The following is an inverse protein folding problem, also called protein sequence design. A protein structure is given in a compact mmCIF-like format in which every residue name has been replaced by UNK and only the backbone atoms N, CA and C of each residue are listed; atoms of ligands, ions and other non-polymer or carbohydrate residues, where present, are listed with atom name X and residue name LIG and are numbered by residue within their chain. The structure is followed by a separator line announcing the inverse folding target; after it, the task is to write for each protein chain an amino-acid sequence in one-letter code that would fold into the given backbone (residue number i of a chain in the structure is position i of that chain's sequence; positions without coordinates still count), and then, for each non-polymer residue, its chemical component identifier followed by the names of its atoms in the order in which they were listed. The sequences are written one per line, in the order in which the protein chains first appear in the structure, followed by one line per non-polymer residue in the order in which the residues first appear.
data_IF_613358421582
#
_entry.id   IF_613358421582
#
_cell.length_a   1.000
_cell.length_b   1.000
_cell.length_c   1.000
_cell.angle_alpha   90.00
_cell.angle_beta   90.00
_cell.angle_gamma   90.00
#
_symmetry.space_group_name_H-M   'P 1'
#
loop_
_entity.id
_entity.type
_entity.pdbx_description
1 polymer ?
#
# COMPACT_ATOMS: atom_id res chain seq x y z
N UNK A 1 -43.67 29.22 -22.38
CA UNK A 1 -44.97 28.80 -22.59
C UNK A 1 -44.47 27.08 -21.50
N UNK A 2 -43.92 26.77 -20.31
CA UNK A 2 -43.97 25.66 -19.61
C UNK A 2 -43.14 24.33 -20.56
N UNK A 3 -42.01 23.74 -19.79
CA UNK A 3 -42.04 23.08 -18.34
C UNK A 3 -42.52 21.89 -18.25
N UNK A 4 -41.76 20.83 -18.39
CA UNK A 4 -42.17 20.10 -16.86
C UNK A 4 -40.94 18.83 -17.04
N UNK A 5 -39.60 18.05 -17.03
CA UNK A 5 -39.40 17.86 -15.88
C UNK A 5 -40.29 16.38 -15.33
N UNK A 6 -38.76 15.04 -15.43
CA UNK A 6 -39.41 13.96 -14.97
C UNK A 6 -37.67 13.33 -14.03
N UNK A 7 -37.74 13.19 -13.01
CA UNK A 7 -36.68 13.05 -12.20
C UNK A 7 -35.84 11.78 -11.80
N UNK A 8 -34.83 11.95 -11.54
CA UNK A 8 -34.03 11.26 -10.61
C UNK A 8 -33.95 9.69 -10.06
N UNK A 9 -32.79 9.20 -10.20
CA UNK A 9 -32.43 8.03 -8.88
C UNK A 9 -32.73 7.45 -7.95
N UNK A 10 -32.23 6.47 -8.29
CA UNK A 10 -32.43 4.73 -7.50
C UNK A 10 -31.34 4.44 -6.41
N UNK A 11 -30.88 5.65 -5.45
CA UNK A 11 -30.06 4.97 -4.41
C UNK A 11 -30.65 4.37 -3.29
N UNK A 12 -30.09 2.69 -3.03
CA UNK A 12 -30.83 1.50 -1.80
C UNK A 12 -29.64 1.62 -1.16
N UNK A 13 -30.19 2.13 -0.29
CA UNK A 13 -29.84 1.67 1.16
C UNK A 13 -30.46 0.54 1.98
N UNK A 14 -29.40 -0.51 2.82
CA UNK A 14 -29.85 -1.50 3.02
C UNK A 14 -29.58 -1.33 4.46
N UNK A 15 -30.36 -0.97 5.30
CA UNK A 15 -30.58 -0.47 7.09
C UNK A 15 -30.60 -1.86 7.63
N UNK A 16 -29.97 -2.78 8.58
CA UNK A 16 -30.56 -4.32 8.94
C UNK A 16 -31.45 -3.22 10.25
N UNK A 17 -31.86 -3.97 10.81
CA UNK A 17 -32.96 -3.86 12.32
C UNK A 17 -32.79 -5.79 12.68
N UNK A 18 -32.23 -5.70 13.33
CA UNK A 18 -32.37 -7.09 14.18
C UNK A 18 -32.94 -6.91 15.78
N UNK A 19 -34.06 -7.15 16.33
CA UNK A 19 -34.46 -7.29 17.21
C UNK A 19 -34.29 -8.22 17.96
N UNK A 20 -33.58 -8.77 19.10
CA UNK A 20 -33.24 -9.40 20.29
C UNK A 20 -34.69 -10.07 20.93
N UNK A 21 -35.34 -11.21 20.44
CA UNK A 21 -35.56 -11.87 22.03
C UNK A 21 -35.24 -13.07 22.27
N UNK A 22 -34.87 -13.47 23.42
CA UNK A 22 -34.17 -14.57 23.92
C UNK A 22 -35.25 -15.91 24.45
N UNK A 23 -35.47 -16.86 24.10
CA UNK A 23 -36.03 -17.95 25.20
C UNK A 23 -34.69 -19.16 24.75
N UNK A 24 -34.46 -19.90 26.23
CA UNK A 24 -33.70 -20.82 26.42
C UNK A 24 -34.67 -22.31 25.93
N UNK A 25 -34.48 -23.21 25.59
CA UNK A 25 -34.15 -24.22 25.17
C UNK A 25 -33.29 -25.44 24.98
N UNK A 26 -32.66 -26.12 25.86
CA UNK A 26 -31.12 -27.49 25.70
C UNK A 26 -32.08 -28.42 25.03
N UNK A 27 -31.22 -29.18 23.43
CA UNK A 27 -30.98 -30.18 23.38
C UNK A 27 -30.18 -30.17 21.72
N UNK A 28 -29.68 -30.90 21.61
CA UNK A 28 -28.68 -31.35 20.44
C UNK A 28 -29.79 -30.90 18.98
N UNK A 29 -28.97 -29.90 18.30
CA UNK A 29 -29.50 -29.95 16.52
C UNK A 29 -28.35 -29.10 16.15
N UNK A 30 -27.59 -29.85 15.58
CA UNK A 30 -27.17 -29.39 13.86
C UNK A 30 -27.46 -28.44 13.61
N UNK A 31 -26.92 -27.14 13.72
CA UNK A 31 -27.49 -25.77 12.67
C UNK A 31 -26.49 -25.36 12.12
N UNK A 32 -26.50 -25.42 11.29
CA UNK A 32 -25.91 -24.67 9.86
C UNK A 32 -26.23 -23.09 9.83
N UNK A 33 -25.57 -22.23 9.96
CA UNK A 33 -25.57 -20.98 10.23
C UNK A 33 -24.13 -20.44 9.78
N UNK A 34 -23.68 -20.67 8.73
CA UNK A 34 -22.50 -19.68 8.10
C UNK A 34 -21.65 -19.11 9.21
N UNK A 35 -20.81 -20.17 9.81
CA UNK A 35 -19.22 -19.88 10.00
C UNK A 35 -18.37 -19.62 8.44
N UNK A 36 -18.28 -17.97 8.76
CA UNK A 36 -17.20 -17.74 7.46
C UNK A 36 -16.50 -17.50 8.33
N UNK A 37 -15.61 -18.60 8.02
CA UNK A 37 -14.04 -18.44 8.46
C UNK A 37 -13.28 -17.63 8.06
N UNK A 38 -13.30 -16.79 8.43
CA UNK A 38 -11.94 -16.04 7.90
C UNK A 38 -10.80 -16.58 7.95
N UNK A 39 -10.41 -17.43 7.09
CA UNK A 39 -9.01 -17.97 6.45
C UNK A 39 -8.14 -16.89 6.28
N UNK A 40 -7.61 -16.30 6.78
CA UNK A 40 -6.29 -15.46 6.73
C UNK A 40 -5.62 -16.87 6.01
N UNK A 41 -4.62 -16.11 4.35
CA UNK A 41 -3.06 -16.91 4.10
C UNK A 41 -2.73 -17.95 4.83
N UNK A 42 -2.73 -19.00 4.73
CA UNK A 42 -2.02 -20.53 5.82
C UNK A 42 -0.37 -20.04 5.78
N UNK A 43 -0.07 -19.49 6.95
CA UNK A 43 1.56 -19.17 6.87
C UNK A 43 2.18 -20.44 6.43
N UNK A 44 2.64 -20.64 5.38
CA UNK A 44 3.55 -21.52 5.12
C UNK A 44 4.97 -21.24 4.99
N UNK A 45 5.57 -22.29 5.77
CA UNK A 45 7.03 -21.57 6.26
C UNK A 45 7.61 -22.94 6.66
N UNK A 46 8.94 -23.39 6.34
CA UNK A 46 10.02 -24.17 7.09
C UNK A 46 11.12 -23.67 7.41
N UNK A 47 11.53 -24.43 8.27
CA UNK A 47 13.21 -23.80 8.93
C UNK A 47 14.46 -24.41 7.92
N UNK A 48 14.93 -23.89 7.46
CA UNK A 48 16.39 -23.84 6.34
C UNK A 48 17.49 -25.32 7.21
N UNK A 49 18.22 -25.77 6.31
CA UNK A 49 19.44 -26.51 7.14
C UNK A 49 20.32 -25.44 6.81
N UNK A 50 21.94 -25.15 7.49
CA UNK A 50 23.05 -24.45 7.35
C UNK A 50 23.66 -25.47 6.18
N UNK A 51 23.61 -26.56 5.89
CA UNK A 51 24.20 -27.03 5.26
C UNK A 51 24.14 -27.01 3.41
N UNK A 52 22.70 -27.37 3.22
CA UNK A 52 22.01 -26.75 2.07
C UNK A 52 21.87 -25.44 1.96
N UNK A 53 21.78 -24.12 2.93
CA UNK A 53 21.78 -22.78 2.63
C UNK A 53 23.09 -22.39 2.43
N UNK A 54 24.35 -23.06 2.82
CA UNK A 54 25.20 -21.71 3.62
C UNK A 54 25.34 -21.23 1.98
N UNK A 55 25.15 -21.66 1.05
CA UNK A 55 25.87 -20.63 -0.85
C UNK A 55 25.02 -20.01 -0.98
N UNK A 56 23.79 -19.57 -0.32
CA UNK A 56 22.96 -18.18 -0.47
C UNK A 56 23.29 -17.08 0.45
N UNK A 57 23.52 -18.14 1.41
CA UNK A 57 23.41 -17.37 3.47
C UNK A 57 24.89 -16.52 3.02
N UNK A 58 26.28 -17.15 2.41
CA UNK A 58 27.65 -16.51 2.51
C UNK A 58 27.47 -15.78 0.84
N UNK A 59 26.45 -15.63 0.22
CA UNK A 59 26.20 -14.31 -0.59
C UNK A 59 25.62 -13.29 -0.09
N UNK A 60 24.75 -13.57 0.75
CA UNK A 60 24.22 -12.13 1.95
C UNK A 60 25.27 -11.05 2.10
N UNK A 61 25.60 -12.20 3.39
CA UNK A 61 26.68 -11.86 4.62
C UNK A 61 28.04 -11.28 3.75
N UNK A 62 28.53 -11.05 1.82
CA UNK A 62 29.51 -10.64 1.00
C UNK A 62 28.72 -9.06 1.07
N UNK A 63 27.45 -9.22 1.19
CA UNK A 63 26.89 -7.70 0.60
C UNK A 63 27.25 -6.24 1.69
N UNK A 64 27.26 -5.82 1.39
CA UNK A 64 27.82 -4.42 2.37
C UNK A 64 26.61 -3.90 3.28
N UNK A 65 26.78 -3.95 4.76
CA UNK A 65 26.12 -3.87 5.46
C UNK A 65 25.66 -1.96 5.48
N UNK A 66 24.54 -1.31 5.52
CA UNK A 66 24.14 -0.06 6.08
C UNK A 66 25.29 0.11 7.40
N UNK A 67 25.45 1.02 7.80
CA UNK A 67 26.04 1.44 9.17
C UNK A 67 25.37 1.26 9.84
N UNK A 68 23.58 1.01 10.04
CA UNK A 68 22.45 1.40 10.93
C UNK A 68 22.53 -0.55 11.56
N UNK A 69 22.54 -1.68 10.37
CA UNK A 69 22.59 -2.88 10.39
C UNK A 69 24.12 -3.31 11.54
N UNK A 70 25.36 -2.64 11.28
CA UNK A 70 26.41 -2.79 12.11
C UNK A 70 26.38 -2.52 13.65
N UNK A 71 25.16 -1.89 14.01
CA UNK A 71 25.07 -1.53 15.54
C UNK A 71 23.58 -2.11 16.15
N UNK A 72 24.36 -2.20 17.18
CA UNK A 72 23.54 -3.36 18.61
C UNK A 72 23.57 -4.83 17.78
N UNK A 73 23.47 -5.49 19.16
CA UNK A 73 23.98 -7.16 19.05
C UNK A 73 22.40 -7.47 18.67
N UNK A 74 22.07 -7.47 17.81
CA UNK A 74 20.30 -7.71 17.04
C UNK A 74 20.35 -9.24 16.55
N UNK A 75 19.34 -9.80 16.48
CA UNK A 75 19.73 -11.23 16.24
C UNK A 75 19.29 -11.04 14.63
N UNK A 76 20.32 -11.94 13.79
CA UNK A 76 20.59 -12.69 12.60
C UNK A 76 19.33 -13.51 11.73
N UNK A 77 18.76 -13.32 11.46
CA UNK A 77 17.74 -14.33 10.87
C UNK A 77 18.14 -14.22 9.25
N UNK A 78 17.91 -15.32 8.69
CA UNK A 78 17.72 -15.40 7.21
C UNK A 78 16.82 -16.07 6.50
N UNK A 79 16.32 -15.39 5.56
CA UNK A 79 15.26 -15.73 4.68
C UNK A 79 15.24 -15.91 3.38
N UNK A 80 14.62 -17.03 2.83
CA UNK A 80 14.50 -17.43 1.32
C UNK A 80 12.98 -17.23 0.77
N UNK A 81 12.52 -16.79 -0.53
CA UNK A 81 11.34 -17.10 -0.89
C UNK A 81 11.76 -18.29 -2.07
N UNK A 82 11.22 -19.41 -1.87
CA UNK A 82 11.18 -20.56 -2.70
C UNK A 82 11.13 -20.34 -4.23
N UNK A 83 10.04 -19.65 -4.29
CA UNK A 83 9.55 -19.24 -5.86
C UNK A 83 10.29 -18.07 -6.39
N UNK A 84 10.64 -18.50 -8.13
CA UNK A 84 11.11 -17.05 -8.50
C UNK A 84 10.25 -16.29 -8.84
N UNK A 85 10.42 -14.83 -8.07
CA UNK A 85 9.13 -13.49 -8.36
C UNK A 85 9.06 -13.00 -9.18
N UNK A 86 8.95 -12.74 -10.55
CA UNK A 86 9.30 -12.33 -11.93
C UNK A 86 10.38 -12.28 -12.21
N UNK A 87 11.12 -13.01 -12.45
CA UNK A 87 12.31 -13.38 -13.08
C UNK A 87 13.34 -13.50 -12.11
N UNK A 88 13.37 -12.75 -10.44
CA UNK A 88 14.03 -12.73 -9.31
C UNK A 88 14.22 -13.75 -7.90
N UNK A 89 15.24 -14.23 -7.79
CA UNK A 89 15.66 -14.92 -6.75
C UNK A 89 15.82 -14.17 -5.66
N UNK A 90 14.71 -14.25 -4.37
CA UNK A 90 14.90 -12.72 -3.54
C UNK A 90 15.24 -14.08 -2.11
N UNK A 91 15.99 -13.39 -1.61
CA UNK A 91 17.00 -13.78 -0.29
C UNK A 91 16.92 -12.23 0.88
N UNK A 92 17.25 -12.75 1.77
CA UNK A 92 17.19 -11.50 3.02
C UNK A 92 18.23 -12.11 3.75
N UNK A 93 18.63 -10.74 4.47
CA UNK A 93 19.34 -10.85 5.91
C UNK A 93 18.67 -9.86 6.80
N UNK A 94 17.58 -9.97 7.36
CA UNK A 94 16.98 -9.25 8.59
C UNK A 94 17.41 -9.78 10.33
N UNK A 95 17.94 -8.12 11.07
CA UNK A 95 18.15 -7.86 12.02
C UNK A 95 16.62 -7.72 13.04
N UNK A 96 16.28 -8.62 13.43
CA UNK A 96 15.06 -8.71 14.60
C UNK A 96 16.03 -8.24 15.81
N UNK A 97 14.76 -7.19 16.15
CA UNK A 97 15.14 -6.40 17.55
C UNK A 97 15.03 -6.81 18.27
N UNK A 98 14.06 -8.09 18.66
CA UNK A 98 13.91 -9.20 20.16
C UNK A 98 13.53 -10.31 19.36
N UNK A 99 14.11 -11.41 20.11
CA UNK A 99 13.51 -12.50 19.86
C UNK A 99 11.82 -12.80 19.59
N UNK A 100 11.49 -11.77 19.69
CA UNK A 100 9.64 -12.25 19.73
C UNK A 100 9.05 -10.62 18.56
N UNK A 101 9.73 -10.16 18.54
CA UNK A 101 9.58 -8.47 17.65
C UNK A 101 9.04 -9.34 15.85
N UNK A 102 8.15 -9.14 15.22
CA UNK A 102 7.83 -8.71 14.22
C UNK A 102 8.51 -7.91 13.06
N UNK A 103 9.72 -7.13 13.91
CA UNK A 103 10.17 -5.73 13.00
C UNK A 103 11.43 -5.93 13.44
N UNK A 104 12.27 -5.36 12.12
CA UNK A 104 13.77 -5.22 12.60
C UNK A 104 14.29 -4.57 11.14
N UNK A 105 15.74 -5.30 11.14
CA UNK A 105 16.66 -4.21 9.86
C UNK A 105 16.44 -4.93 8.77
N UNK A 106 16.36 -4.73 7.76
CA UNK A 106 16.53 -5.53 6.83
C UNK A 106 17.26 -5.27 5.10
N UNK A 107 18.13 -6.55 5.20
CA UNK A 107 19.21 -6.40 3.85
C UNK A 107 18.40 -7.48 2.77
N UNK A 108 17.55 -7.02 1.70
CA UNK A 108 17.32 -8.00 1.18
C UNK A 108 17.07 -7.94 -0.55
N UNK A 109 18.04 -9.12 -1.09
CA UNK A 109 18.88 -9.10 -2.45
C UNK A 109 17.68 -9.99 -3.57
N UNK A 110 17.55 -9.01 -4.33
CA UNK A 110 17.11 -9.59 -5.58
C UNK A 110 17.41 -9.94 -7.00
N UNK A 111 17.86 -11.02 -6.83
CA UNK A 111 18.98 -11.44 -8.02
C UNK A 111 17.96 -11.87 -9.25
N UNK A 112 18.36 -11.07 -10.69
CA UNK A 112 17.91 -11.43 -11.78
C UNK A 112 18.30 -12.61 -12.27
N UNK A 113 17.24 -13.55 -12.46
CA UNK A 113 17.96 -15.44 -12.53
C UNK A 113 18.35 -15.08 -14.44
N UNK A 114 17.99 -14.25 -15.00
CA UNK A 114 18.25 -14.77 -16.86
C UNK A 114 19.34 -13.10 -17.45
N UNK A 115 19.65 -12.38 -15.86
CA UNK A 115 20.65 -11.58 -16.42
C UNK A 115 21.50 -11.28 -15.64
N UNK A 116 21.95 -11.84 -14.64
CA UNK A 116 22.80 -12.23 -13.49
C UNK A 116 23.07 -10.95 -12.80
N UNK A 117 22.34 -10.12 -12.88
CA UNK A 117 22.09 -8.14 -12.16
C UNK A 117 21.52 -8.56 -10.15
N UNK A 118 21.97 -8.10 -9.75
CA UNK A 118 21.07 -7.82 -8.46
C UNK A 118 20.74 -6.45 -8.34
N UNK A 119 20.13 -6.18 -7.04
CA UNK A 119 19.93 -4.99 -6.66
C UNK A 119 19.25 -5.29 -5.06
N UNK A 120 19.12 -4.63 -4.43
CA UNK A 120 19.00 -4.46 -2.37
C UNK A 120 18.10 -3.56 -2.51
N UNK A 121 17.18 -3.86 -1.54
CA UNK A 121 16.10 -3.56 -0.88
C UNK A 121 16.91 -3.38 0.66
N UNK A 122 17.04 -2.33 1.16
CA UNK A 122 17.19 -1.84 2.27
C UNK A 122 16.35 -1.03 3.60
N UNK A 123 16.35 -1.73 4.66
CA UNK A 123 15.23 -0.92 5.43
C UNK A 123 15.90 -0.78 6.94
N UNK A 124 15.72 0.15 7.79
CA UNK A 124 15.74 0.08 9.08
C UNK A 124 14.24 0.21 9.96
N UNK A 125 13.12 -0.30 9.15
CA UNK A 125 11.95 -0.70 9.97
C UNK A 125 11.31 -1.54 9.36
N UNK A 126 11.53 -2.59 9.00
CA UNK A 126 10.97 -3.45 8.07
C UNK A 126 9.88 -4.77 8.89
N UNK A 127 8.65 -5.02 8.65
CA UNK A 127 7.84 -6.13 9.12
C UNK A 127 7.00 -6.77 7.93
N UNK A 128 7.03 -7.96 7.26
CA UNK A 128 5.90 -8.34 6.55
C UNK A 128 4.86 -8.99 7.23
N UNK A 129 4.04 -9.90 6.65
CA UNK A 129 2.71 -11.15 6.81
C UNK A 129 3.83 -12.34 7.52
N UNK A 130 5.04 -12.71 6.81
CA UNK A 130 5.61 -13.97 7.19
C UNK A 130 6.20 -13.97 9.08
N UNK A 131 6.89 -12.45 9.09
CA UNK A 131 7.83 -11.99 10.28
C UNK A 131 6.66 -11.74 11.37
N UNK A 132 5.49 -11.41 10.62
CA UNK A 132 4.13 -10.84 11.89
C UNK A 132 3.90 -11.90 12.57
N UNK A 133 3.37 -13.11 11.72
CA UNK A 133 2.50 -13.87 11.80
C UNK A 133 3.57 -15.03 12.89
N UNK A 134 4.87 -15.73 12.26
CA UNK A 134 5.27 -15.81 13.35
C UNK A 134 5.93 -15.58 14.59
N UNK A 135 5.94 -14.07 14.41
CA UNK A 135 6.23 -13.92 16.32
C UNK A 135 4.72 -13.93 16.99
N UNK A 136 3.83 -13.56 16.47
CA UNK A 136 2.28 -14.16 17.38
C UNK A 136 2.13 -15.57 17.43
N UNK A 137 2.68 -16.38 16.12
CA UNK A 137 2.65 -17.51 16.39
C UNK A 137 3.16 -17.89 17.85
N UNK A 138 1.73 -18.60 18.76
CA UNK A 138 1.78 -19.15 20.33
C UNK A 138 2.73 -20.09 20.79
N UNK A 139 3.13 -21.54 19.89
CA UNK A 139 4.10 -21.76 19.56
C UNK A 139 5.71 -22.05 19.72
N UNK A 140 5.52 -20.67 18.90
CA UNK A 140 6.87 -19.75 18.28
C UNK A 140 7.95 -19.54 19.79
N UNK A 141 8.61 -19.87 19.90
CA UNK A 141 9.68 -19.67 20.75
C UNK A 141 10.53 -18.45 21.00
N UNK A 142 10.65 -17.78 19.24
CA UNK A 142 10.85 -16.99 19.24
C UNK A 142 12.22 -16.92 18.22
N UNK A 143 12.66 -15.91 17.60
CA UNK A 143 14.28 -15.78 16.55
C UNK A 143 15.58 -16.40 17.56
N UNK A 144 16.09 -16.95 17.15
CA UNK A 144 17.23 -17.44 17.56
C UNK A 144 18.55 -16.89 16.28
N UNK A 145 19.81 -16.45 16.80
CA UNK A 145 21.02 -16.09 16.18
C UNK A 145 21.50 -17.34 14.79
N UNK A 146 21.09 -16.76 13.49
CA UNK A 146 21.69 -17.68 12.46
C UNK A 146 20.19 -18.59 12.03
N UNK A 147 19.29 -18.17 12.46
CA UNK A 147 17.64 -18.81 12.01
C UNK A 147 17.90 -18.52 10.62
N UNK A 148 16.94 -19.79 9.86
CA UNK A 148 17.11 -19.49 8.55
C UNK A 148 15.47 -20.13 8.42
N UNK A 149 15.04 -19.49 7.64
CA UNK A 149 13.56 -19.87 6.86
C UNK A 149 13.42 -19.94 5.60
N UNK A 150 12.52 -20.44 5.20
CA UNK A 150 12.42 -20.51 3.70
C UNK A 150 10.22 -20.32 3.56
N UNK A 151 10.13 -19.24 2.61
CA UNK A 151 8.72 -18.91 3.15
C UNK A 151 8.19 -19.04 1.24
N UNK A 152 7.00 -19.86 1.42
CA UNK A 152 6.18 -19.50 0.33
C UNK A 152 6.07 -18.19 -0.08
N UNK A 153 5.78 -17.59 -1.02
CA UNK A 153 5.95 -15.88 -1.46
C UNK A 153 4.33 -15.78 -1.87
N UNK A 154 3.53 -15.15 -1.22
CA UNK A 154 2.15 -14.96 -1.26
C UNK A 154 2.07 -13.82 -2.57
N UNK A 155 1.44 -14.73 -3.74
CA UNK A 155 1.18 -13.63 -4.94
C UNK A 155 -0.07 -12.78 -4.72
N UNK A 156 -0.09 -11.90 -4.97
CA UNK A 156 -1.05 -10.56 -4.87
C UNK A 156 -2.66 -11.01 -5.29
N UNK A 157 -3.27 -12.10 -6.25
CA UNK A 157 -4.05 -13.01 -6.66
C UNK A 157 -4.53 -13.92 -5.72
N UNK A 158 -3.57 -14.19 -4.30
CA UNK A 158 -4.34 -14.68 -4.19
C UNK A 158 -4.65 -14.30 -2.19
N UNK A 159 -4.66 -12.98 -2.39
CA UNK A 159 -5.27 -12.30 -1.10
C UNK A 159 -6.86 -12.31 -1.23
N UNK A 160 -7.18 -12.44 -0.21
CA UNK A 160 -8.94 -12.33 0.40
C UNK A 160 -8.94 -11.38 0.50
N UNK A 161 -8.04 -10.46 1.29
CA UNK A 161 -8.65 -9.32 1.52
C UNK A 161 -8.14 -8.10 0.29
N UNK A 162 -8.62 -7.34 0.32
CA UNK A 162 -8.82 -6.22 -1.00
C UNK A 162 -8.57 -7.15 -2.63
N UNK A 163 -9.32 -8.46 -2.25
CA UNK A 163 -9.62 -8.97 -3.83
C UNK A 163 -9.64 -8.18 -4.94
N UNK A 164 -10.89 -7.05 -4.29
CA UNK A 164 -11.04 -5.83 -5.46
C UNK A 164 -9.98 -5.09 -6.68
N UNK A 165 -9.13 -5.07 -5.60
CA UNK A 165 -8.06 -3.95 -6.01
C UNK A 165 -6.48 -4.75 -6.29
N UNK A 166 -5.57 -5.00 -7.21
CA UNK A 166 -4.55 -4.95 -7.91
C UNK A 166 -3.57 -5.32 -6.65
N UNK A 167 -3.44 -4.72 -5.67
CA UNK A 167 -2.32 -4.52 -4.65
C UNK A 167 -2.12 -5.60 -3.50
N UNK A 168 -1.99 -6.73 -3.28
CA UNK A 168 -2.00 -8.09 -2.29
C UNK A 168 -1.51 -7.59 -0.86
N UNK A 169 -2.56 -7.68 -0.09
CA UNK A 169 -2.26 -7.18 1.12
C UNK A 169 -1.65 -7.84 2.19
N UNK A 170 -1.36 -9.38 1.87
CA UNK A 170 -0.45 -10.04 2.42
C UNK A 170 0.81 -10.10 1.97
N UNK A 171 1.06 -9.58 0.72
CA UNK A 171 1.80 -9.63 -0.33
C UNK A 171 3.10 -8.78 -0.34
N UNK A 172 4.54 -9.84 0.54
CA UNK A 172 5.60 -8.09 1.25
C UNK A 172 5.96 -7.59 0.71
N UNK A 173 6.49 -8.23 -1.15
CA UNK A 173 6.66 -6.94 -1.74
C UNK A 173 6.16 -7.40 -3.69
N UNK A 174 5.69 -6.54 -4.41
CA UNK A 174 5.34 -6.96 -5.97
C UNK A 174 6.25 -6.15 -6.68
N UNK A 175 6.01 -6.65 -7.84
CA UNK A 175 6.63 -5.62 -9.02
C UNK A 175 5.10 -5.37 -10.05
N UNK A 176 5.17 -3.61 -10.31
CA UNK A 176 4.07 -3.40 -11.16
C UNK A 176 4.81 -2.38 -11.90
N UNK A 177 4.27 -2.26 -13.27
CA UNK A 177 4.66 -0.95 -13.75
C UNK A 177 3.50 0.46 -12.89
N UNK A 178 3.95 0.94 -12.09
CA UNK A 178 3.26 2.10 -11.55
C UNK A 178 3.20 2.94 -12.46
N UNK A 179 4.15 3.40 -12.89
CA UNK A 179 4.29 4.49 -13.42
C UNK A 179 3.88 4.56 -15.20
N UNK A 180 3.82 3.31 -15.28
CA UNK A 180 3.12 3.30 -16.62
C UNK A 180 4.04 3.36 -18.06
N UNK A 181 5.48 3.24 -17.68
CA UNK A 181 6.52 3.64 -18.48
C UNK A 181 7.48 2.79 -19.38
N UNK A 182 6.27 0.94 -18.94
CA UNK A 182 6.78 -0.04 -19.54
C UNK A 182 7.67 -0.80 -18.99
N UNK A 183 8.31 -0.32 -18.16
CA UNK A 183 9.41 -1.39 -17.33
C UNK A 183 8.85 -1.00 -15.95
N UNK A 184 9.01 -2.29 -14.88
CA UNK A 184 8.25 -2.54 -13.70
C UNK A 184 9.03 -1.77 -12.73
N UNK A 185 8.23 -1.06 -11.67
CA UNK A 185 8.57 -0.81 -10.04
C UNK A 185 8.63 -1.86 -9.21
N UNK A 186 9.53 -2.18 -8.17
CA UNK A 186 9.27 -2.63 -6.89
C UNK A 186 8.78 -2.08 -5.67
N UNK A 187 7.40 -2.30 -5.73
CA UNK A 187 6.63 -2.13 -4.39
C UNK A 187 7.08 -3.07 -3.06
N UNK A 188 7.33 -2.66 -2.20
CA UNK A 188 7.46 -2.77 -0.90
C UNK A 188 6.19 -2.38 0.11
N UNK A 189 5.28 -3.58 0.50
CA UNK A 189 4.15 -3.31 1.52
C UNK A 189 4.81 -3.28 3.04
N UNK A 190 4.20 -2.22 3.63
CA UNK A 190 4.74 -2.35 5.41
C UNK A 190 3.35 -2.59 6.15
N UNK A 191 3.09 -3.55 5.88
CA UNK A 191 2.11 -4.74 6.99
C UNK A 191 1.47 -3.54 8.19
N UNK A 192 1.31 -2.60 7.48
CA UNK A 192 0.69 -1.08 8.72
C UNK A 192 -0.58 -1.55 8.89
N UNK A 193 -1.43 -2.71 8.32
CA UNK A 193 -2.77 -2.86 9.05
C UNK A 193 -3.72 -1.47 9.17
N UNK A 194 -3.79 -0.57 8.39
CA UNK A 194 -4.37 0.72 8.34
C UNK A 194 -5.42 0.49 7.77
N UNK A 195 -6.90 0.80 8.32
CA UNK A 195 -7.85 1.40 7.78
C UNK A 195 -8.91 0.98 6.25
N UNK A 196 -7.34 1.40 5.57
CA UNK A 196 -7.10 1.80 3.88
C UNK A 196 -6.42 0.39 3.61
N UNK A 197 -5.61 -0.45 4.00
CA UNK A 197 -4.95 -1.26 4.32
C UNK A 197 -3.59 -0.83 4.65
N UNK A 198 -2.62 -1.74 4.19
CA UNK A 198 -1.00 -1.31 3.95
C UNK A 198 -0.74 -0.39 3.08
N UNK A 199 0.62 0.28 3.25
CA UNK A 199 1.04 1.51 2.39
C UNK A 199 2.11 0.49 1.76
N UNK A 200 2.38 0.92 0.71
CA UNK A 200 3.43 0.49 -0.56
C UNK A 200 4.57 1.66 -0.67
N UNK A 201 5.67 1.21 -0.22
CA UNK A 201 7.14 2.32 -0.57
C UNK A 201 7.27 1.33 -2.15
N UNK A 202 7.14 2.65 -3.18
CA UNK A 202 7.76 2.55 -4.50
C UNK A 202 9.16 2.54 -5.16
N UNK A 203 9.35 1.74 -5.65
CA UNK A 203 10.99 2.09 -5.92
C UNK A 203 10.96 1.84 -7.58
N UNK A 204 11.64 2.51 -8.47
CA UNK A 204 12.40 2.37 -9.91
C UNK A 204 13.81 1.61 -9.61
N UNK A 205 13.35 0.41 -10.41
CA UNK A 205 14.58 -0.43 -10.48
C UNK A 205 15.48 0.10 -11.62
N UNK A 206 16.84 0.60 -11.70
CA UNK A 206 17.77 0.93 -12.35
C UNK A 206 19.11 -0.09 -12.56
N UNK A 207 19.91 0.73 -13.15
CA UNK A 207 20.86 -0.17 -13.25
C UNK A 207 21.96 -0.27 -12.45
N UNK A 208 21.80 0.73 -11.35
CA UNK A 208 22.59 1.08 -10.06
C UNK A 208 22.60 0.91 -8.68
N UNK A 209 20.68 0.13 -9.18
CA UNK A 209 19.61 -0.19 -7.68
C UNK A 209 18.71 0.32 -8.16
N UNK A 210 17.58 0.57 -6.38
CA UNK A 210 16.96 1.04 -6.25
C UNK A 210 16.43 2.83 -5.99
N UNK A 211 15.90 2.96 -6.84
CA UNK A 211 15.53 4.95 -6.74
C UNK A 211 14.05 5.32 -6.08
N UNK A 212 13.94 5.55 -4.64
CA UNK A 212 12.60 5.76 -4.00
C UNK A 212 11.91 6.68 -5.01
N UNK A 213 10.80 6.24 -5.82
CA UNK A 213 9.36 6.97 -6.21
C UNK A 213 8.94 7.77 -5.07
N UNK A 214 9.62 8.45 -4.43
CA UNK A 214 8.75 9.64 -3.56
C UNK A 214 8.52 11.13 -3.91
N UNK A 215 7.17 10.72 -4.53
CA UNK A 215 6.44 12.11 -4.67
C UNK A 215 4.89 11.26 -5.07
N UNK A 216 3.98 12.13 -5.23
CA UNK A 216 2.86 11.61 -4.97
C UNK A 216 2.23 11.45 -6.46
N UNK A 217 1.09 10.54 -7.02
CA UNK A 217 0.38 9.41 -6.43
C UNK A 217 1.77 8.73 -5.88
N UNK A 218 2.69 8.69 -5.62
CA UNK A 218 3.11 6.69 -5.89
C UNK A 218 3.60 7.05 -4.55
N UNK A 219 4.01 7.86 -3.54
CA UNK A 219 4.58 7.83 -2.40
C UNK A 219 2.97 7.89 -1.13
N UNK A 220 1.57 7.62 -1.60
CA UNK A 220 0.50 7.35 -1.24
C UNK A 220 -0.47 6.28 -1.53
N UNK A 221 0.97 5.18 -2.46
CA UNK A 221 -0.32 3.94 -2.89
C UNK A 221 -0.32 2.79 -1.47
N UNK A 222 -1.42 2.45 -1.59
CA UNK A 222 -2.07 1.90 -0.91
C UNK A 222 -2.84 0.33 -1.13
N UNK A 223 -3.25 -0.87 -0.38
CA UNK A 223 -4.44 -1.51 -1.07
C UNK A 223 -5.31 -1.10 -1.67
N UNK A 224 -6.14 -0.06 -0.99
CA UNK A 224 -7.38 0.64 -1.60
C UNK A 224 -7.04 1.23 -2.67
N UNK A 225 -6.11 1.86 -3.57
CA UNK A 225 -5.86 2.61 -4.37
C UNK A 225 -6.12 1.80 -5.74
N UNK A 226 -6.88 2.52 -6.54
CA UNK A 226 -7.25 1.98 -7.86
C UNK A 226 -6.53 1.60 -8.57
N UNK A 227 -5.57 0.71 -9.29
CA UNK A 227 -4.44 1.48 -10.52
C UNK A 227 -5.36 0.68 -11.26
N UNK A 228 -5.18 1.63 -12.56
CA UNK A 228 -5.73 1.22 -13.79
C UNK A 228 -4.43 0.79 -14.91
N UNK A 229 -3.93 0.19 -15.54
CA UNK A 229 -2.54 0.07 -16.39
C UNK A 229 -3.48 0.12 -17.69
N UNK A 230 -4.20 0.13 -18.19
CA UNK A 230 -4.93 -0.04 -19.44
C UNK A 230 -5.03 1.58 -19.74
N UNK A 231 -6.07 2.14 -18.65
CA UNK A 231 -5.95 3.63 -18.83
C UNK A 231 -4.93 4.31 -18.36
N UNK A 232 -3.99 4.02 -17.57
CA UNK A 232 -2.61 4.81 -17.07
C UNK A 232 -3.53 5.74 -15.91
N UNK A 233 -4.07 5.60 -15.23
CA UNK A 233 -4.79 5.96 -13.81
C UNK A 233 -4.11 5.47 -12.45
N UNK A 234 -4.50 6.42 -11.34
CA UNK A 234 -4.53 6.01 -10.59
C UNK A 234 -5.22 6.91 -9.58
N UNK A 235 -6.07 6.56 -8.72
CA UNK A 235 -7.15 6.83 -7.83
C UNK A 235 -6.61 6.38 -6.46
N UNK A 236 -6.34 7.52 -5.40
CA UNK A 236 -5.68 7.12 -4.03
C UNK A 236 -7.05 7.45 -3.21
N UNK A 237 -7.51 7.05 -2.00
CA UNK A 237 -8.60 7.03 -1.62
C UNK A 237 -8.48 7.16 0.20
N UNK A 238 -8.26 8.32 0.35
CA UNK A 238 -8.41 8.83 2.09
C UNK A 238 -9.69 8.53 2.67
N UNK A 239 -9.88 7.86 3.90
CA UNK A 239 -10.86 8.18 4.69
C UNK A 239 -10.33 8.42 6.24
N UNK A 240 -11.24 9.80 6.63
CA UNK A 240 -10.88 9.51 8.47
C UNK A 240 -12.20 9.07 8.97
N UNK A 241 -12.11 8.11 9.91
CA UNK A 241 -13.63 8.14 10.65
C UNK A 241 -14.32 7.81 9.16
N UNK A 242 -15.45 8.05 9.74
CA UNK A 242 -17.05 7.50 8.82
C UNK A 242 -17.63 9.11 8.14
N UNK A 243 -16.80 10.27 8.63
CA UNK A 243 -18.21 10.74 7.94
C UNK A 243 -16.59 12.08 7.21
N UNK A 244 -15.76 11.67 7.00
CA UNK A 244 -14.56 12.36 5.63
C UNK A 244 -13.98 11.47 5.35
N UNK A 245 -14.02 11.52 3.64
CA UNK A 245 -12.91 10.66 2.75
C UNK A 245 -13.29 11.37 1.44
N UNK A 246 -11.75 10.93 0.98
CA UNK A 246 -11.47 11.81 -0.34
C UNK A 246 -11.11 10.74 -1.42
N UNK A 247 -11.65 10.43 -2.74
CA UNK A 247 -10.78 10.00 -4.05
C UNK A 247 -10.58 10.69 -4.86
N UNK A 248 -9.05 10.64 -4.95
CA UNK A 248 -8.45 11.58 -6.04
C UNK A 248 -7.71 10.63 -6.87
N UNK A 249 -8.24 11.55 -8.14
CA UNK A 249 -7.97 10.73 -9.38
C UNK A 249 -6.59 11.27 -10.26
N UNK A 250 -5.88 10.57 -10.35
CA UNK A 250 -4.48 10.76 -11.16
C UNK A 250 -4.70 9.66 -12.60
N UNK A 251 -4.16 10.56 -13.39
CA UNK A 251 -3.63 9.74 -15.18
C UNK A 251 -2.13 10.87 -15.56
N UNK A 252 -1.71 9.30 -16.49
CA UNK A 252 -0.47 9.67 -17.14
C UNK A 252 -0.45 10.76 -17.75
N UNK A 253 0.51 11.97 -17.22
CA UNK A 253 0.83 13.06 -17.91
C UNK A 253 1.86 12.87 -19.54
N UNK A 254 0.77 13.57 -20.31
CA UNK A 254 1.75 13.70 -21.64
C UNK A 254 1.85 14.85 -21.82
N UNK A 255 2.14 16.06 -20.74
CA UNK A 255 1.84 17.59 -21.03
C UNK A 255 2.01 17.78 -19.36
N UNK A 256 2.94 18.50 -18.77
CA UNK A 256 2.76 19.19 -17.88
C UNK A 256 1.71 20.23 -17.69
N UNK A 257 0.57 20.20 -16.62
CA UNK A 257 -0.22 21.06 -16.00
C UNK A 257 0.49 21.60 -14.63
N UNK A 258 0.80 22.74 -14.81
CA UNK A 258 0.83 23.33 -13.11
C UNK A 258 0.01 24.33 -12.35
N UNK A 259 -0.87 23.42 -11.96
CA UNK A 259 -2.24 24.02 -11.36
C UNK A 259 -1.93 25.19 -10.52
N UNK A 260 -2.77 26.48 -10.18
CA UNK A 260 -2.18 27.92 -10.12
C UNK A 260 -3.09 28.20 -8.75
N UNK A 261 -3.99 27.41 -8.19
CA UNK A 261 -4.90 27.43 -7.32
C UNK A 261 -5.67 25.93 -7.00
N UNK A 262 -5.85 26.03 -5.56
CA UNK A 262 -6.67 24.57 -5.36
C UNK A 262 -7.53 24.51 -4.32
N UNK A 263 -8.53 23.73 -4.37
CA UNK A 263 -10.06 23.80 -3.40
C UNK A 263 -9.17 23.38 -2.01
N UNK A 264 -10.01 24.44 -1.40
CA UNK A 264 -9.89 24.04 0.08
C UNK A 264 -11.04 22.54 0.64
N UNK A 265 -10.73 21.64 1.26
CA UNK A 265 -11.03 20.91 1.41
C UNK A 265 -11.80 21.00 2.92
N UNK A 266 -12.20 20.67 3.46
CA UNK A 266 -12.89 20.56 4.55
C UNK A 266 -12.20 20.20 5.92
N UNK A 267 -11.32 18.98 5.74
CA UNK A 267 -10.55 18.54 6.29
C UNK A 267 -8.97 18.80 5.58
N UNK A 268 -7.30 19.02 5.99
CA UNK A 268 -6.61 19.02 5.51
C UNK A 268 -5.97 17.78 5.20
N UNK A 269 -5.79 17.32 3.82
CA UNK A 269 -5.40 16.05 3.56
C UNK A 269 -3.82 16.56 2.75
N UNK A 270 -2.98 16.30 3.46
CA UNK A 270 -1.06 17.12 3.49
C UNK A 270 -0.78 16.60 2.02
N UNK A 271 -0.88 15.24 1.82
CA UNK A 271 -0.35 14.72 0.46
C UNK A 271 -1.08 15.52 -0.96
N UNK A 272 -2.05 16.00 -0.57
CA UNK A 272 -2.34 17.61 -1.92
C UNK A 272 -2.05 18.36 -1.94
N UNK A 273 -1.12 19.36 -0.88
CA UNK A 273 -0.08 20.11 -0.74
C UNK A 273 1.30 19.53 -1.14
N UNK A 274 1.27 18.73 -0.57
CA UNK A 274 2.67 17.63 -1.41
C UNK A 274 2.80 17.17 -2.93
N UNK A 275 1.85 16.95 -3.52
CA UNK A 275 1.95 17.28 -4.97
C UNK A 275 2.19 18.68 -5.44
N UNK A 276 1.52 19.59 -5.25
CA UNK A 276 2.09 20.95 -5.50
C UNK A 276 3.00 21.69 -5.27
N UNK A 277 3.65 20.82 -4.10
CA UNK A 277 4.97 20.87 -4.01
C UNK A 277 6.07 20.59 -5.12
N UNK A 278 5.76 19.24 -5.76
CA UNK A 278 6.56 18.72 -6.54
C UNK A 278 6.84 19.32 -8.31
N UNK A 279 7.93 19.47 -8.39
CA UNK A 279 8.20 20.05 -9.94
C UNK A 279 8.28 18.38 -10.36
N UNK A 280 7.58 18.84 -11.95
CA UNK A 280 8.12 17.89 -12.82
C UNK A 280 7.45 16.40 -12.80
N UNK A 281 6.35 16.63 -12.02
CA UNK A 281 5.68 15.32 -11.97
C UNK A 281 4.52 15.01 -13.19
N UNK A 282 5.00 13.73 -13.49
CA UNK A 282 4.46 12.48 -14.57
C UNK A 282 3.09 12.36 -14.52
N UNK A 283 2.63 12.55 -13.50
CA UNK A 283 0.78 12.82 -13.50
C UNK A 283 0.09 13.70 -13.11
N UNK A 284 -0.94 13.97 -13.96
CA UNK A 284 -1.48 14.89 -13.55
C UNK A 284 -2.61 14.30 -12.50
N UNK A 285 -3.02 15.28 -12.18
CA UNK A 285 -4.29 16.12 -10.82
C UNK A 285 -5.48 16.01 -11.36
N UNK A 286 -6.33 14.80 -11.88
CA UNK A 286 -7.21 15.46 -12.61
C UNK A 286 -9.00 15.69 -12.01
N UNK A 287 -9.27 15.26 -11.02
CA UNK A 287 -10.12 15.55 -10.13
C UNK A 287 -9.72 15.19 -8.70
N UNK A 288 -10.51 15.73 -7.53
CA UNK A 288 -10.77 15.29 -5.95
C UNK A 288 -12.59 15.30 -6.04
N UNK A 289 -13.15 13.78 -5.26
CA UNK A 289 -13.63 13.97 -4.59
C UNK A 289 -14.04 13.88 -3.27
N UNK A 290 -14.60 15.06 -2.49
CA UNK A 290 -14.72 14.95 -1.27
C UNK A 290 -15.72 14.66 -0.75
N UNK A 291 -15.45 13.76 0.58
CA UNK A 291 -17.04 13.36 1.05
C UNK A 291 -16.81 13.82 2.07
N UNK A 292 -18.06 14.99 2.75
CA UNK A 292 -18.12 15.65 4.04
C UNK A 292 -19.57 15.17 4.13
N UNK A 293 -19.38 14.52 5.45
CA UNK A 293 -20.50 13.76 6.25
C UNK A 293 -21.46 13.56 4.79
N UNK A 294 -22.53 14.30 4.85
CA UNK A 294 -23.67 13.44 3.68
C UNK A 294 -23.58 14.14 2.25
N UNK A 295 -22.35 14.71 2.37
CA UNK A 295 -22.30 15.86 0.84
C UNK A 295 -20.93 15.73 0.44
N UNK A 296 -21.22 15.29 -1.26
CA UNK A 296 -19.73 15.12 -1.69
C UNK A 296 -19.37 16.71 -2.35
N UNK A 297 -18.40 16.94 -2.78
CA UNK A 297 -17.97 17.96 -3.31
C UNK A 297 -17.05 17.63 -4.52
N UNK A 298 -16.91 17.82 -5.80
CA UNK A 298 -16.54 17.51 -6.88
C UNK A 298 -15.94 18.85 -7.85
N UNK A 299 -14.56 18.90 -7.44
CA UNK A 299 -13.29 19.50 -7.84
C UNK A 299 -12.84 18.91 -8.99
N UNK A 300 -12.49 19.50 -10.05
CA UNK A 300 -11.68 19.23 -11.63
C UNK A 300 -10.61 20.29 -11.99
N UNK A 301 -9.99 19.76 -12.54
CA UNK A 301 -9.04 20.56 -13.05
C UNK A 301 -8.97 21.17 -14.56
N UNK A 302 -9.64 22.41 -14.47
CA UNK A 302 -9.76 23.17 -15.86
C UNK A 302 -8.36 23.36 -16.97
N UNK A 303 -8.77 23.45 -17.71
CA UNK A 303 -7.86 23.24 -18.92
C UNK A 303 -6.87 24.66 -18.76
N UNK A 304 -7.14 25.81 -18.00
CA UNK A 304 -5.98 26.53 -17.49
C UNK A 304 -5.28 26.69 -16.50
N UNK A 305 -5.42 25.11 -15.74
CA UNK A 305 -4.44 25.48 -14.52
C UNK A 305 -5.32 25.61 -13.11
N UNK A 306 -6.60 25.82 -13.22
CA UNK A 306 -7.38 25.99 -11.81
C UNK A 306 -8.55 25.08 -11.05
N UNK A 307 -8.85 24.37 -9.99
CA UNK A 307 -10.20 23.68 -9.91
C UNK A 307 -10.71 24.61 -10.10
N UNK A 308 -12.29 23.32 -10.39
CA UNK A 308 -13.89 24.25 -10.97
C UNK A 308 -14.34 22.83 -10.00
N UNK A 309 -14.93 23.96 -8.79
CA UNK A 309 -16.44 22.78 -8.44
C UNK A 309 -17.69 22.49 -9.68
N UNK A 310 -17.80 20.71 -9.64
CA UNK A 310 -18.73 20.28 -10.58
C UNK A 310 -20.23 20.86 -10.13
N UNK A 311 -21.01 21.36 -10.65
CA UNK A 311 -22.75 21.32 -9.92
C UNK A 311 -22.51 21.18 -8.63
N UNK A 312 -22.50 22.78 -8.06
CA UNK A 312 -22.42 23.48 -6.72
C UNK A 312 -24.16 24.73 -6.73
N UNK A 313 -24.85 24.74 -6.07
CA UNK A 313 -25.49 25.71 -6.13
C UNK A 313 -24.77 26.64 -4.87
N UNK A 314 -23.29 25.80 -4.05
CA UNK A 314 -22.42 26.47 -2.83
C UNK A 314 -21.12 26.49 -3.74
N UNK A 315 -21.09 27.84 -3.90
CA UNK A 315 -19.34 27.78 -4.35
C UNK A 315 -17.81 27.62 -3.02
N UNK A 316 -17.34 26.49 -3.89
CA UNK A 316 -16.54 26.27 -3.12
C UNK A 316 -15.51 27.02 -3.20
N UNK A 317 -14.88 27.11 -1.87
CA UNK A 317 -13.54 28.16 -2.06
C UNK A 317 -12.56 27.35 -2.73
N UNK A 318 -11.91 27.97 -3.23
CA UNK A 318 -10.83 27.60 -4.38
C UNK A 318 -9.37 28.68 -3.61
N UNK A 319 -8.28 28.93 -2.86
CA UNK A 319 -7.37 28.97 -2.58
C UNK A 319 -6.03 28.98 -3.55
N UNK A 320 -5.59 30.43 -3.34
CA UNK A 320 -4.74 30.87 -4.14
C UNK A 320 -3.35 30.07 -3.60
N UNK A 321 -2.36 29.56 -4.41
CA UNK A 321 -1.35 28.97 -4.08
C UNK A 321 -0.36 30.10 -3.11
N UNK A 322 0.06 30.16 -2.01
CA UNK A 322 0.72 31.24 -1.27
C UNK A 322 2.23 30.70 -1.61
N UNK A 323 2.66 32.50 -1.67
CA UNK A 323 4.00 32.70 -2.23
C UNK A 323 4.64 32.01 -1.01
N UNK A 324 4.39 31.98 0.11
CA UNK A 324 5.02 30.89 1.52
C UNK A 324 4.14 30.50 2.08
N UNK A 325 4.54 28.95 2.62
CA UNK A 325 3.94 27.88 2.38
C UNK A 325 3.68 27.57 3.66
N UNK A 326 4.07 28.26 4.64
CA UNK A 326 4.62 28.06 6.17
C UNK A 326 3.29 28.80 6.97
N UNK A 327 2.48 29.18 6.34
CA UNK A 327 0.72 29.80 6.67
C UNK A 327 -0.56 28.79 6.55
N UNK A 328 -0.05 27.52 5.83
CA UNK A 328 -1.63 27.16 5.46
C UNK A 328 -1.48 25.67 6.44
N UNK A 329 -0.56 26.00 7.80
CA UNK A 329 -0.58 25.09 8.72
C UNK A 329 -1.08 25.26 9.71
N UNK A 330 -2.08 26.41 10.16
CA UNK A 330 -2.33 26.96 10.97
C UNK A 330 -4.24 27.35 11.04
#
# INVERSE_FOLDING_TARGET
MNELILPYSAILFFLFICCKTEKKDNSKCITSTSELESIEPTLNYYKGDPSTDSLWINTLDKLEEPSFMRQGDYINVYFKYDQIVEGYEVIAKWKAFDPKCETGYLLMNFYNTRTGRNFQYISEKYSNYHTRELAYLGSFNGFQEGDIFHFEYIYPQNNREYKAFQLGYYTPFQFLDIDFDGEQELLVNDDGQYQGGNFYEVYKITTTGLVKADYVPLNCIQNNSIIDTINQTITIKSWVGAAYGTSTFFSKQKNQVNPIRFPKLHENDSWITEYYRQKNNIFSLDSIHEFFNDTVYIYYLSAEGHFILKDSTVLGEVIPIPDNIDDVTK
#
